data_IF_327458093720
#
_entry.id   IF_327458093720
#
_cell.length_a   1.000
_cell.length_b   1.000
_cell.length_c   1.000
_cell.angle_alpha   90.00
_cell.angle_beta   90.00
_cell.angle_gamma   90.00
#
_symmetry.space_group_name_H-M   'P 1'
#
loop_
_entity.id
_entity.type
_entity.pdbx_description
1 polymer ?
#
# COMPACT_ATOMS: atom_id res chain seq x y z
N UNK A 1 -22.88 -11.61 -55.20
CA UNK A 1 -21.99 -11.48 -53.96
C UNK A 1 -21.18 -10.91 -53.68
N UNK A 2 -20.97 -9.75 -53.08
CA UNK A 2 -20.23 -8.46 -52.61
C UNK A 2 -20.78 -7.13 -51.94
N UNK A 3 -21.48 -7.80 -50.95
CA UNK A 3 -22.17 -6.66 -50.21
C UNK A 3 -21.81 -6.60 -48.78
N UNK A 4 -21.66 -8.10 -48.09
CA UNK A 4 -21.63 -8.50 -46.94
C UNK A 4 -20.10 -8.22 -46.40
N UNK A 5 -18.95 -8.27 -47.27
CA UNK A 5 -17.65 -8.33 -46.92
C UNK A 5 -17.23 -7.09 -45.96
N UNK A 6 -17.75 -6.11 -46.44
CA UNK A 6 -17.78 -4.60 -45.90
C UNK A 6 -17.97 -4.74 -44.50
N UNK A 7 -19.55 -5.39 -44.60
CA UNK A 7 -19.55 -4.84 -42.86
C UNK A 7 -18.89 -5.41 -41.85
N UNK A 8 -18.56 -6.91 -42.32
CA UNK A 8 -18.14 -7.41 -41.35
C UNK A 8 -16.36 -7.23 -40.77
N UNK A 9 -16.10 -6.20 -42.17
CA UNK A 9 -14.44 -5.82 -41.30
C UNK A 9 -14.95 -4.50 -40.93
N UNK A 10 -15.74 -3.54 -41.07
CA UNK A 10 -15.94 -2.33 -39.96
C UNK A 10 -16.40 -3.05 -38.25
N UNK A 11 -17.23 -3.98 -38.57
CA UNK A 11 -17.27 -4.63 -37.14
C UNK A 11 -16.17 -5.39 -36.36
N UNK A 12 -14.72 -5.61 -36.85
CA UNK A 12 -13.84 -6.38 -36.72
C UNK A 12 -12.85 -5.19 -36.49
N UNK A 13 -12.77 -3.85 -36.94
CA UNK A 13 -11.60 -2.66 -36.18
C UNK A 13 -13.31 -2.24 -34.93
N UNK A 14 -14.13 -2.59 -34.80
CA UNK A 14 -14.62 -1.52 -33.00
C UNK A 14 -14.22 -2.91 -32.11
N UNK A 15 -14.10 -3.66 -32.39
CA UNK A 15 -13.72 -4.73 -31.26
C UNK A 15 -12.24 -4.24 -31.03
N UNK A 16 -11.48 -4.23 -31.72
CA UNK A 16 -10.28 -3.62 -31.72
C UNK A 16 -9.78 -2.67 -31.47
N UNK A 17 -10.86 -1.54 -31.59
CA UNK A 17 -10.44 -0.51 -30.73
C UNK A 17 -11.34 -0.32 -29.53
N UNK A 18 -11.83 -0.96 -29.48
CA UNK A 18 -13.14 -0.72 -28.14
C UNK A 18 -12.30 -1.00 -26.61
N UNK A 19 -11.85 0.02 -26.14
CA UNK A 19 -11.77 0.03 -24.42
C UNK A 19 -10.62 -0.61 -24.02
N UNK A 20 -9.62 0.41 -23.75
CA UNK A 20 -8.52 0.05 -22.84
C UNK A 20 -9.41 0.96 -21.66
N UNK A 21 -9.91 -0.35 -21.10
CA UNK A 21 -10.69 0.35 -19.89
C UNK A 21 -10.02 0.14 -18.79
N UNK A 22 -9.68 1.30 -17.96
CA UNK A 22 -8.57 1.79 -17.18
C UNK A 22 -9.56 0.87 -15.26
N UNK A 23 -8.28 -0.26 -15.69
CA UNK A 23 -8.42 -1.24 -14.55
C UNK A 23 -8.24 -0.38 -13.00
N UNK A 24 -8.86 0.07 -12.96
CA UNK A 24 -8.98 1.27 -11.47
C UNK A 24 -8.38 -0.21 -10.33
N UNK A 25 -7.23 -0.43 -9.63
CA UNK A 25 -6.52 -0.58 -8.83
C UNK A 25 -7.08 -0.56 -7.28
N UNK A 26 -7.89 -1.39 -7.12
CA UNK A 26 -8.66 -0.76 -5.81
C UNK A 26 -7.64 -1.14 -4.58
N UNK A 27 -6.95 0.02 -4.04
CA UNK A 27 -5.52 -0.20 -3.06
C UNK A 27 -7.28 -0.51 -1.60
N UNK A 28 -6.75 -1.49 -1.34
CA UNK A 28 -8.03 -2.11 -0.19
C UNK A 28 -7.93 -1.82 1.03
N UNK A 29 -8.26 -0.09 1.43
CA UNK A 29 -7.59 0.28 3.04
C UNK A 29 -9.25 -0.12 3.80
N UNK A 30 -9.56 -1.20 3.45
CA UNK A 30 -11.08 -1.29 4.44
C UNK A 30 -11.24 -1.45 5.71
N UNK A 31 -9.73 -2.68 5.72
CA UNK A 31 -9.36 -2.89 7.21
C UNK A 31 -9.32 -1.88 8.37
N UNK A 32 -9.19 -0.64 7.55
CA UNK A 32 -8.73 0.66 8.44
C UNK A 32 -9.88 1.76 8.80
N UNK A 33 -10.10 2.09 9.97
CA UNK A 33 -10.58 3.49 10.30
C UNK A 33 -10.04 4.82 9.91
N UNK A 34 -10.22 5.62 8.45
CA UNK A 34 -9.58 6.58 7.93
C UNK A 34 -10.05 7.46 8.91
N UNK A 35 -11.02 7.50 9.78
CA UNK A 35 -11.19 8.57 10.50
C UNK A 35 -10.80 8.60 12.00
N UNK A 36 -10.44 7.94 12.10
CA UNK A 36 -9.10 7.45 13.17
C UNK A 36 -8.16 7.55 13.18
N UNK A 37 -7.20 8.52 14.19
CA UNK A 37 -6.29 8.76 14.18
C UNK A 37 -5.42 8.01 15.69
N UNK A 38 -4.54 7.27 15.65
CA UNK A 38 -4.60 6.97 16.95
C UNK A 38 -2.40 6.96 17.06
N UNK A 39 -1.75 7.87 18.00
CA UNK A 39 -0.89 8.10 18.10
C UNK A 39 -0.23 6.87 19.18
N UNK A 40 1.16 6.40 18.92
CA UNK A 40 1.86 5.21 19.40
C UNK A 40 2.59 4.86 19.63
N UNK A 41 3.29 5.25 20.79
CA UNK A 41 4.83 5.30 21.17
C UNK A 41 5.04 4.01 21.80
N UNK A 42 6.41 3.45 21.37
CA UNK A 42 6.45 1.99 21.84
C UNK A 42 8.08 1.44 20.65
N UNK A 43 8.27 -0.08 21.01
CA UNK A 43 9.62 -0.18 20.29
C UNK A 43 8.91 -1.66 18.97
N UNK A 44 9.57 -0.95 17.73
CA UNK A 44 10.01 -1.74 16.82
C UNK A 44 10.55 -3.07 16.76
N UNK A 45 9.44 -4.14 17.11
CA UNK A 45 9.89 -5.78 17.57
C UNK A 45 10.31 -6.55 16.06
N UNK A 46 9.60 -6.29 14.79
CA UNK A 46 9.75 -7.22 13.99
C UNK A 46 9.61 -6.37 12.16
N UNK A 47 10.17 -6.43 11.33
CA UNK A 47 9.47 -5.64 10.27
C UNK A 47 9.95 -6.33 8.76
N UNK A 48 8.30 -6.89 8.23
CA UNK A 48 8.47 -7.48 7.62
C UNK A 48 8.26 -6.80 5.75
N UNK A 49 9.67 -6.41 5.01
CA UNK A 49 9.79 -6.17 3.79
C UNK A 49 9.77 -6.46 2.77
N UNK A 50 8.65 -7.16 2.49
CA UNK A 50 8.18 -7.56 1.46
C UNK A 50 7.11 -6.83 0.49
N UNK A 51 7.22 -7.01 -1.08
CA UNK A 51 6.12 -6.54 -1.80
C UNK A 51 4.67 -7.39 -1.57
N UNK A 52 3.69 -6.63 -1.73
CA UNK A 52 3.27 -5.58 -2.11
C UNK A 52 3.02 -4.66 -1.00
N UNK A 53 3.43 -5.04 0.46
CA UNK A 53 3.08 -3.95 1.36
C UNK A 53 4.01 -4.37 2.48
N UNK A 54 4.92 -3.98 3.02
CA UNK A 54 5.53 -3.88 4.33
C UNK A 54 4.87 -3.81 5.70
N UNK A 55 5.09 -4.72 6.27
CA UNK A 55 4.57 -4.56 8.01
C UNK A 55 5.39 -4.28 8.73
N UNK A 56 4.89 -3.76 9.84
CA UNK A 56 5.76 -3.29 11.19
C UNK A 56 5.16 -4.67 12.09
N UNK A 57 6.15 -4.45 13.14
CA UNK A 57 4.93 -5.05 14.88
C UNK A 57 6.25 -4.17 15.14
N UNK A 58 5.29 -3.22 16.58
CA UNK A 58 5.79 -2.84 17.78
C UNK A 58 5.26 -3.42 19.17
N UNK A 59 5.57 -3.02 20.07
CA UNK A 59 5.33 -3.69 21.36
C UNK A 59 5.12 -1.91 21.87
N UNK A 60 4.16 -1.72 22.31
CA UNK A 60 3.14 -0.11 22.85
C UNK A 60 2.92 -0.27 24.38
N UNK A 61 2.65 0.49 24.88
CA UNK A 61 1.87 1.04 26.02
C UNK A 61 0.89 2.01 25.39
N UNK A 62 -0.07 1.75 24.92
CA UNK A 62 -1.24 2.84 24.98
C UNK A 62 -1.60 4.31 25.87
N UNK A 63 -1.55 4.98 25.87
CA UNK A 63 -1.84 6.02 27.03
C UNK A 63 -3.06 5.76 27.49
N UNK A 64 -3.28 5.99 28.63
CA UNK A 64 -4.40 5.61 30.06
C UNK A 64 -4.14 4.05 29.84
N UNK A 65 -3.67 2.89 28.99
CA UNK A 65 -3.52 1.69 29.21
C UNK A 65 -2.56 1.08 30.33
N UNK A 66 -2.64 0.02 30.86
CA UNK A 66 -1.87 -0.58 32.19
C UNK A 66 -0.63 -1.54 31.40
N UNK A 67 -1.22 -1.82 30.50
CA UNK A 67 -0.26 -2.84 29.94
C UNK A 67 0.36 -2.69 28.52
N UNK A 68 1.34 -3.71 28.48
CA UNK A 68 1.98 -3.37 26.69
C UNK A 68 1.13 -4.06 26.14
N UNK A 69 0.99 -3.40 24.73
CA UNK A 69 0.20 -4.30 23.33
C UNK A 69 1.00 -4.39 22.16
N UNK A 70 0.86 -5.63 21.83
CA UNK A 70 1.45 -6.04 20.59
C UNK A 70 0.39 -5.28 19.33
N UNK A 71 1.02 -3.99 18.47
CA UNK A 71 0.81 -3.96 17.30
C UNK A 71 1.44 -4.21 15.87
N UNK A 72 0.02 -4.18 14.78
CA UNK A 72 0.77 -4.62 13.70
C UNK A 72 0.26 -3.41 12.86
N UNK A 73 1.04 -2.78 12.15
CA UNK A 73 1.04 -1.40 11.19
C UNK A 73 1.70 -2.06 9.31
N UNK A 74 0.31 -1.72 9.48
CA UNK A 74 0.72 -1.84 7.21
C UNK A 74 1.31 -0.27 6.74
N UNK A 75 2.27 -0.72 5.93
CA UNK A 75 3.00 0.60 5.36
C UNK A 75 2.93 0.40 3.75
N UNK A 76 3.26 1.00 3.25
CA UNK A 76 3.38 1.37 1.21
C UNK A 76 4.32 -0.20 0.71
N UNK A 77 4.14 0.01 -0.43
CA UNK A 77 5.09 -1.21 -0.98
C UNK A 77 6.56 -0.59 -0.60
N UNK A 78 7.13 -1.78 -0.69
CA UNK A 78 8.62 -1.08 -0.08
C UNK A 78 9.55 -0.57 -1.43
N UNK A 79 8.88 -0.74 -2.75
CA UNK A 79 9.64 0.13 -3.24
C UNK A 79 8.88 1.32 -3.80
N UNK A 80 7.98 1.83 -2.99
CA UNK A 80 7.26 2.91 -3.31
C UNK A 80 8.38 4.30 -2.19
N UNK A 81 9.13 3.32 -1.62
CA UNK A 81 9.78 4.62 -0.47
C UNK A 81 10.88 3.49 -0.16
N UNK A 82 12.33 3.97 -0.57
CA UNK A 82 13.63 3.95 0.44
C UNK A 82 13.59 4.35 1.60
N UNK A 83 13.32 3.34 2.82
CA UNK A 83 13.98 3.70 3.81
C UNK A 83 15.57 4.03 4.05
N UNK A 84 16.04 4.93 4.04
CA UNK A 84 17.70 5.55 4.19
C UNK A 84 17.97 5.26 5.33
N UNK A 85 17.96 4.81 6.50
CA UNK A 85 18.45 4.42 7.46
C UNK A 85 20.39 4.62 7.67
N UNK A 86 20.13 6.08 8.10
CA UNK A 86 21.43 7.04 8.19
C UNK A 86 21.59 6.52 9.94
N UNK A 87 22.54 5.89 10.02
CA UNK A 87 22.72 5.84 11.85
C UNK A 87 23.48 7.70 12.10
N UNK A 88 22.48 8.31 12.43
CA UNK A 88 23.17 9.86 13.35
C UNK A 88 23.50 9.10 14.69
N UNK A 89 24.73 8.90 15.31
CA UNK A 89 25.12 8.50 16.25
C UNK A 89 25.02 10.38 16.80
N UNK A 90 23.77 10.44 17.82
CA UNK A 90 23.86 12.08 18.60
C UNK A 90 24.91 12.20 19.19
N UNK A 91 25.85 12.92 18.51
CA UNK A 91 26.76 14.27 18.57
C UNK A 91 26.53 14.51 19.64
N UNK A 92 26.54 14.02 20.95
CA UNK A 92 26.42 15.24 21.87
C UNK A 92 27.61 16.19 22.45
N UNK A 93 27.10 17.27 22.12
CA UNK A 93 28.15 18.19 21.87
C UNK A 93 28.23 18.68 23.67
N UNK A 94 29.44 19.33 24.27
CA UNK A 94 29.35 19.93 25.84
C UNK A 94 28.23 20.79 26.02
#
# INVERSE_FOLDING_TARGET
MRKYGCIGIAFSICLLGGGTASMFAHHSQAAFDVNKQVTIEGTITQVNWANPHSLFFMEAKPAGEGSVQKWALEGPSPTQRLLRLETRAAVGGP
#
